data_IF_248035793904
#
_entry.id   IF_248035793904
#
_cell.length_a   1.000
_cell.length_b   1.000
_cell.length_c   1.000
_cell.angle_alpha   90.00
_cell.angle_beta   90.00
_cell.angle_gamma   90.00
#
_symmetry.space_group_name_H-M   'P 1'
#
loop_
_entity.id
_entity.type
_entity.pdbx_description
1 polymer ?
#
# COMPACT_ATOMS: atom_id res chain seq x y z
N UNK A 1 -21.99 -20.18 6.45
CA UNK A 1 -21.27 -19.90 8.08
C UNK A 1 -21.56 -18.47 8.33
N UNK A 2 -22.35 -17.98 9.60
CA UNK A 2 -21.93 -16.54 9.66
C UNK A 2 -20.67 -16.55 10.26
N UNK A 3 -19.84 -15.23 9.78
CA UNK A 3 -18.66 -14.73 10.88
C UNK A 3 -18.81 -13.61 10.98
N UNK A 4 -18.96 -13.25 12.48
CA UNK A 4 -19.64 -12.35 13.08
C UNK A 4 -18.53 -11.01 13.03
N UNK A 5 -17.42 -11.05 12.96
CA UNK A 5 -16.02 -10.41 12.52
C UNK A 5 -15.23 -10.48 11.36
N UNK A 6 -16.22 -10.34 10.36
CA UNK A 6 -15.58 -10.46 8.71
C UNK A 6 -15.89 -9.01 7.94
N UNK A 7 -14.20 -8.60 8.06
CA UNK A 7 -13.64 -7.68 7.29
C UNK A 7 -13.66 -7.77 5.81
N UNK A 8 -14.30 -6.65 4.72
CA UNK A 8 -14.30 -6.78 3.36
C UNK A 8 -13.60 -5.96 3.04
N UNK A 9 -12.35 -5.40 2.58
CA UNK A 9 -12.12 -4.45 1.60
C UNK A 9 -12.09 -4.49 0.00
N UNK A 10 -12.64 -3.62 -0.32
CA UNK A 10 -12.73 -4.07 -1.73
C UNK A 10 -12.43 -2.80 -2.63
N UNK A 11 -11.29 -2.80 -3.75
CA UNK A 11 -10.64 -1.57 -4.77
C UNK A 11 -12.14 -1.27 -5.76
N UNK A 12 -12.04 0.27 -5.63
CA UNK A 12 -13.10 0.71 -6.72
C UNK A 12 -11.73 0.62 -7.86
N UNK A 13 -12.25 -0.61 -8.78
CA UNK A 13 -11.69 -0.91 -10.38
C UNK A 13 -10.44 -1.70 -10.03
N UNK A 14 -10.23 -2.31 -8.80
CA UNK A 14 -9.08 -3.35 -9.36
C UNK A 14 -9.43 -5.11 -8.37
N UNK A 15 -8.96 -5.72 -9.00
CA UNK A 15 -8.04 -7.19 -8.49
C UNK A 15 -8.98 -8.73 -9.37
N UNK A 16 -8.50 -9.27 -10.09
CA UNK A 16 -8.92 -10.62 -10.80
C UNK A 16 -8.60 -11.43 -9.48
N UNK A 17 -7.92 -11.08 -8.55
CA UNK A 17 -7.68 -12.19 -6.85
C UNK A 17 -8.05 -11.83 -5.84
N UNK A 18 -8.86 -12.25 -4.94
CA UNK A 18 -9.33 -12.36 -3.63
C UNK A 18 -8.20 -12.47 -2.48
N UNK A 19 -7.41 -12.43 -1.43
CA UNK A 19 -6.88 -12.55 -0.42
C UNK A 19 -7.73 -13.06 0.99
N UNK A 20 -8.19 -14.23 1.51
CA UNK A 20 -8.63 -14.13 2.78
C UNK A 20 -8.08 -14.54 3.41
N UNK A 21 -8.08 -13.77 4.73
CA UNK A 21 -7.19 -14.21 6.12
C UNK A 21 -8.06 -14.55 7.16
N UNK A 22 -8.01 -15.65 7.87
CA UNK A 22 -8.45 -16.57 8.80
C UNK A 22 -7.86 -15.63 10.31
N UNK A 23 -8.67 -15.49 11.49
CA UNK A 23 -8.16 -14.85 12.40
C UNK A 23 -7.23 -13.42 11.91
N UNK A 24 -7.70 -12.57 12.43
CA UNK A 24 -7.27 -11.66 11.82
C UNK A 24 -6.73 -10.95 13.31
N UNK A 25 -6.88 -11.83 14.62
CA UNK A 25 -6.03 -11.32 15.72
C UNK A 25 -6.61 -10.11 16.69
N UNK A 26 -8.04 -9.54 16.51
CA UNK A 26 -8.64 -8.59 17.13
C UNK A 26 -9.97 -9.19 17.85
N UNK A 27 -9.94 -8.81 19.38
CA UNK A 27 -11.20 -9.46 19.88
C UNK A 27 -12.94 -8.90 19.03
N UNK A 28 -12.89 -7.51 19.19
CA UNK A 28 -13.85 -6.16 18.59
C UNK A 28 -13.99 -6.46 17.52
N UNK A 29 -14.79 -6.17 17.06
CA UNK A 29 -15.22 -5.42 15.43
C UNK A 29 -14.86 -3.94 14.77
N UNK A 30 -14.87 -3.08 15.83
CA UNK A 30 -13.86 -2.08 16.08
C UNK A 30 -12.88 -2.40 15.91
N UNK A 31 -12.09 -2.96 16.11
CA UNK A 31 -10.72 -2.79 16.37
C UNK A 31 -10.08 -3.91 14.93
N UNK A 32 -11.00 -4.97 14.62
CA UNK A 32 -10.64 -5.48 12.93
C UNK A 32 -10.88 -4.67 11.73
N UNK A 33 -11.45 -3.62 11.74
CA UNK A 33 -11.22 -3.06 10.58
C UNK A 33 -10.06 -2.03 9.93
N UNK A 34 -9.86 -0.99 11.41
CA UNK A 34 -8.70 -0.59 10.97
C UNK A 34 -7.54 -1.54 10.65
N UNK A 35 -7.09 -2.79 11.25
CA UNK A 35 -6.06 -3.55 11.38
C UNK A 35 -5.79 -4.28 9.95
N UNK A 36 -7.37 -4.29 9.61
CA UNK A 36 -7.62 -5.20 8.21
C UNK A 36 -7.19 -4.35 6.95
N UNK A 37 -7.77 -3.01 7.10
CA UNK A 37 -7.44 -1.97 5.84
C UNK A 37 -5.48 -2.26 6.03
N UNK A 38 -5.14 -1.45 7.20
CA UNK A 38 -3.75 -1.31 7.37
C UNK A 38 -2.98 -2.64 6.62
N UNK A 39 -3.82 -4.22 6.62
CA UNK A 39 -3.18 -5.09 6.16
C UNK A 39 -2.81 -5.20 4.45
N UNK A 40 -4.68 -4.88 4.39
CA UNK A 40 -4.30 -4.82 2.58
C UNK A 40 -3.51 -3.73 1.61
N UNK A 41 -3.21 -2.40 2.81
CA UNK A 41 -2.38 -1.61 2.60
C UNK A 41 -1.18 -1.99 2.15
N UNK A 42 -1.05 -2.26 3.23
CA UNK A 42 0.18 -3.02 3.07
C UNK A 42 0.77 -3.84 2.02
N UNK A 43 -0.55 -5.14 1.32
CA UNK A 43 -0.37 -6.14 0.63
C UNK A 43 -0.60 -5.12 -0.48
N UNK A 44 -0.76 -4.12 -1.01
CA UNK A 44 -0.77 -3.08 -2.02
C UNK A 44 0.43 -2.25 -1.93
N UNK A 45 1.31 -2.04 -1.15
CA UNK A 45 2.30 -1.17 -0.88
C UNK A 45 3.55 -1.96 -2.50
N UNK A 46 3.63 -2.70 -2.66
CA UNK A 46 5.03 -3.68 -3.62
C UNK A 46 3.90 -3.06 -5.09
N UNK A 47 2.93 -2.92 -5.16
CA UNK A 47 2.15 -2.63 -6.17
C UNK A 47 2.86 -1.40 -7.41
N UNK A 48 3.43 -0.52 -6.79
CA UNK A 48 3.65 0.46 -7.22
C UNK A 48 5.25 1.15 -6.94
N UNK A 49 5.94 0.10 -7.47
CA UNK A 49 7.51 0.36 -6.58
C UNK A 49 8.68 0.61 -7.98
N UNK A 50 9.19 1.83 -7.48
CA UNK A 50 10.12 1.96 -8.91
C UNK A 50 11.64 2.01 -8.12
N UNK A 51 12.57 1.96 -9.18
CA UNK A 51 14.05 1.51 -8.86
C UNK A 51 14.45 2.96 -9.89
N UNK A 52 15.50 4.07 -9.38
CA UNK A 52 16.50 4.82 -10.16
C UNK A 52 17.66 4.95 -9.02
N UNK A 53 18.59 5.94 -10.05
CA UNK A 53 20.05 5.90 -9.92
C UNK A 53 20.31 7.71 -10.14
N UNK A 54 20.62 8.09 -8.43
CA UNK A 54 20.76 9.37 -8.68
C UNK A 54 21.67 9.74 -7.70
N UNK A 55 22.16 11.12 -8.64
CA UNK A 55 23.46 11.46 -7.72
C UNK A 55 23.06 12.57 -6.20
N UNK A 56 21.42 12.73 -6.28
CA UNK A 56 20.64 13.58 -5.35
C UNK A 56 21.10 12.81 -3.60
N UNK A 57 22.20 13.75 -3.25
CA UNK A 57 22.71 13.39 -1.63
C UNK A 57 21.51 13.60 -0.71
N UNK A 58 20.40 14.65 -0.87
CA UNK A 58 19.57 14.68 0.33
C UNK A 58 18.26 13.76 0.11
N UNK A 59 18.64 12.46 -0.85
CA UNK A 59 17.79 11.24 -0.59
C UNK A 59 17.73 10.71 0.30
N UNK A 60 16.95 10.00 1.16
CA UNK A 60 16.87 9.15 2.54
C UNK A 60 16.24 8.54 2.55
N UNK A 61 15.69 7.41 3.29
CA UNK A 61 14.79 6.46 3.49
C UNK A 61 13.53 7.56 4.00
N UNK A 62 12.47 7.25 3.77
CA UNK A 62 11.51 8.18 4.40
C UNK A 62 11.11 9.66 4.32
N UNK A 63 11.93 9.75 2.82
CA UNK A 63 11.71 11.21 2.21
C UNK A 63 10.76 11.22 1.24
N UNK A 64 9.97 12.07 1.50
CA UNK A 64 8.61 12.90 0.15
C UNK A 64 9.59 13.42 -0.88
N UNK A 65 9.30 13.07 -1.87
CA UNK A 65 9.69 13.94 -3.52
C UNK A 65 9.06 13.88 -4.43
N UNK A 66 8.83 14.83 -5.52
CA UNK A 66 7.68 14.77 -6.68
C UNK A 66 8.79 14.41 -7.42
N UNK A 67 8.76 13.31 -8.96
CA UNK A 67 9.21 13.30 -9.51
C UNK A 67 8.68 13.71 -11.04
N UNK A 68 9.49 14.30 -11.71
CA UNK A 68 8.59 15.52 -13.00
C UNK A 68 9.75 14.92 -13.93
N UNK A 69 9.19 15.58 -15.34
CA UNK A 69 10.32 15.22 -16.61
C UNK A 69 9.88 13.43 -16.90
N UNK A 70 9.06 12.86 -16.19
CA UNK A 70 9.66 11.38 -16.56
C UNK A 70 8.54 10.98 -17.90
N UNK A 71 8.78 10.20 -19.37
CA UNK A 71 8.33 9.80 -20.49
C UNK A 71 6.82 9.31 -20.03
N UNK A 72 6.97 8.57 -19.09
CA UNK A 72 5.42 7.72 -18.70
C UNK A 72 4.95 9.04 -17.57
N UNK A 73 4.20 9.50 -17.99
CA UNK A 73 3.20 10.34 -17.20
C UNK A 73 2.67 9.90 -15.77
N UNK A 74 2.18 8.88 -15.70
CA UNK A 74 2.10 8.39 -14.32
C UNK A 74 3.12 8.22 -13.16
N UNK A 75 4.31 8.33 -13.60
CA UNK A 75 5.56 8.42 -12.59
C UNK A 75 5.23 10.11 -12.11
N UNK A 76 5.23 10.55 -12.90
CA UNK A 76 5.39 12.10 -12.28
C UNK A 76 4.57 12.08 -11.37
N UNK A 77 4.79 11.55 -10.20
CA UNK A 77 4.04 12.25 -8.96
C UNK A 77 4.66 12.04 -7.46
N UNK A 78 4.16 12.46 -6.72
CA UNK A 78 4.38 12.35 -5.20
C UNK A 78 5.11 10.60 -4.96
N UNK A 79 6.41 10.67 -4.58
CA UNK A 79 7.15 9.06 -4.33
C UNK A 79 7.71 9.47 -2.71
N UNK A 80 7.93 8.02 -2.09
CA UNK A 80 9.22 8.05 -0.73
C UNK A 80 10.01 7.18 -1.27
N UNK A 81 11.15 7.91 -0.58
CA UNK A 81 12.02 6.77 -1.08
C UNK A 81 11.98 5.37 0.56
N UNK A 82 12.00 4.51 -0.08
CA UNK A 82 11.79 3.37 0.85
C UNK A 82 13.06 2.92 1.33
N UNK A 83 14.41 2.96 0.41
CA UNK A 83 15.78 2.32 0.17
C UNK A 83 16.80 3.35 -0.35
N UNK A 84 17.87 3.45 -0.12
CA UNK A 84 19.10 3.99 -0.76
C UNK A 84 20.56 2.92 -0.94
#
# INVERSE_FOLDING_TARGET
PSYPLMHQDQQAGGGQHSVFESYGRFQLDAEGEPLTKARFEQLRSGSRVGNATTNCFALRPGKIFTLQNHPHAPMNDSWQVITV
#
